data_IF_250966322771
#
_entry.id   IF_250966322771
#
_cell.length_a   1.000
_cell.length_b   1.000
_cell.length_c   1.000
_cell.angle_alpha   90.00
_cell.angle_beta   90.00
_cell.angle_gamma   90.00
#
_symmetry.space_group_name_H-M   'P 1'
#
loop_
_entity.id
_entity.type
_entity.pdbx_description
1 polymer ?
#
# COMPACT_ATOMS: atom_id res chain seq x y z
N UNK A 1 19.50 9.87 -12.76
CA UNK A 1 19.22 8.97 -11.40
C UNK A 1 20.72 8.06 -10.78
N UNK A 2 21.35 8.26 -12.08
CA UNK A 2 22.37 6.87 -12.02
C UNK A 2 23.93 7.28 -11.86
N UNK A 3 24.12 8.66 -12.04
CA UNK A 3 25.35 9.95 -11.68
C UNK A 3 25.59 10.01 -10.12
N UNK A 4 26.67 9.29 -9.32
CA UNK A 4 26.77 9.43 -8.46
C UNK A 4 27.30 11.45 -7.68
N UNK A 5 28.31 11.42 -8.85
CA UNK A 5 28.11 13.12 -8.90
C UNK A 5 27.51 14.33 -8.42
N UNK A 6 25.83 14.16 -9.01
CA UNK A 6 25.13 15.01 -8.37
C UNK A 6 24.53 14.78 -7.39
N UNK A 7 24.32 13.68 -6.49
CA UNK A 7 24.30 13.42 -5.13
C UNK A 7 24.97 13.82 -4.36
N UNK A 8 26.38 14.13 -4.52
CA UNK A 8 28.44 14.60 -4.15
C UNK A 8 27.32 16.05 -3.89
N UNK A 9 27.38 16.31 -4.87
CA UNK A 9 26.73 17.98 -5.19
C UNK A 9 25.64 18.33 -4.28
N UNK A 10 24.69 17.52 -4.54
CA UNK A 10 23.42 17.91 -3.67
C UNK A 10 24.17 17.62 -1.71
N UNK A 11 24.84 16.89 -1.53
CA UNK A 11 25.40 16.99 0.01
C UNK A 11 25.86 18.04 0.10
N UNK A 12 27.11 18.26 -0.79
CA UNK A 12 28.04 19.68 -0.68
C UNK A 12 27.10 20.98 0.02
N UNK A 13 25.67 21.11 -0.79
CA UNK A 13 25.39 21.93 -0.94
C UNK A 13 23.98 22.64 -0.02
N UNK A 14 23.54 21.47 0.77
CA UNK A 14 22.88 20.96 1.97
C UNK A 14 23.54 20.75 2.99
N UNK A 15 24.95 20.81 3.18
CA UNK A 15 26.06 20.81 4.17
C UNK A 15 26.39 22.22 4.15
N UNK A 16 26.83 23.00 3.15
CA UNK A 16 26.82 24.57 3.35
C UNK A 16 25.43 25.27 3.91
N UNK A 17 24.80 24.78 3.35
CA UNK A 17 23.11 25.79 3.95
C UNK A 17 23.32 25.24 5.63
N UNK A 18 22.81 24.18 6.24
CA UNK A 18 23.46 23.90 7.23
C UNK A 18 24.71 24.44 8.53
N UNK A 19 25.47 24.84 7.11
CA UNK A 19 26.68 25.05 8.39
C UNK A 19 26.26 27.13 8.10
N UNK A 20 25.98 27.64 7.34
CA UNK A 20 25.44 28.77 6.94
C UNK A 20 24.02 29.21 8.14
N UNK A 21 23.13 28.23 8.21
CA UNK A 21 22.49 28.22 9.04
C UNK A 21 22.73 28.03 10.76
N UNK A 22 23.96 27.71 10.83
CA UNK A 22 23.93 27.06 12.35
C UNK A 22 22.98 25.75 12.67
N UNK A 23 22.25 25.15 12.09
CA UNK A 23 21.41 24.13 12.28
C UNK A 23 21.54 22.69 11.41
N UNK A 24 21.40 22.20 12.01
CA UNK A 24 21.22 20.52 11.75
C UNK A 24 19.72 20.26 10.61
N UNK A 25 19.32 20.68 9.44
CA UNK A 25 18.32 20.66 8.71
C UNK A 25 17.70 19.10 8.41
N UNK A 26 16.78 19.24 9.19
CA UNK A 26 15.76 17.89 8.52
C UNK A 26 15.31 17.55 7.09
N UNK A 27 15.92 16.56 6.43
CA UNK A 27 15.85 15.84 5.19
C UNK A 27 14.73 15.24 4.69
N UNK A 28 13.94 15.46 3.72
CA UNK A 28 12.95 14.61 3.38
C UNK A 28 12.97 14.36 2.20
N UNK A 29 13.93 13.12 1.29
CA UNK A 29 13.20 12.43 -0.02
C UNK A 29 12.52 12.03 -0.35
N UNK A 30 11.78 12.34 -1.17
CA UNK A 30 10.10 11.98 -1.90
C UNK A 30 10.33 11.84 -3.19
N UNK A 31 10.38 10.80 -3.57
CA UNK A 31 10.27 10.02 -4.45
C UNK A 31 9.26 9.22 -5.83
N UNK A 32 9.04 10.43 -6.52
CA UNK A 32 8.47 10.39 -6.70
C UNK A 32 8.68 10.01 -8.69
N UNK A 33 9.20 9.09 -8.64
CA UNK A 33 9.78 8.00 -9.67
C UNK A 33 9.36 6.59 -9.95
N UNK A 34 9.65 6.19 -11.34
CA UNK A 34 9.57 4.85 -11.58
C UNK A 34 10.00 4.04 -10.83
N UNK A 35 9.74 3.00 -10.18
CA UNK A 35 10.44 2.13 -9.39
C UNK A 35 11.77 1.28 -9.94
N UNK A 36 11.73 1.21 -11.18
CA UNK A 36 12.74 1.29 -11.97
C UNK A 36 14.13 1.49 -11.37
N UNK A 37 14.21 3.10 -10.98
CA UNK A 37 15.27 4.02 -10.59
C UNK A 37 15.70 4.28 -9.07
N UNK A 38 14.67 3.46 -8.33
CA UNK A 38 14.97 3.11 -6.93
C UNK A 38 16.16 3.03 -6.13
N UNK A 39 16.52 1.39 -6.54
CA UNK A 39 17.88 0.91 -6.38
C UNK A 39 18.98 1.99 -6.71
N UNK A 40 18.89 2.74 -7.78
CA UNK A 40 20.42 3.66 -8.48
C UNK A 40 20.09 4.68 -7.30
N UNK A 41 18.77 5.24 -6.98
CA UNK A 41 18.85 6.66 -6.13
C UNK A 41 19.21 6.47 -4.97
N UNK A 42 18.61 4.96 -4.54
CA UNK A 42 19.08 4.86 -2.87
C UNK A 42 20.31 4.60 -2.82
N UNK A 43 20.94 3.78 -3.47
CA UNK A 43 22.53 3.76 -3.17
C UNK A 43 23.25 4.82 -3.45
N UNK A 44 23.54 5.78 -4.47
CA UNK A 44 23.81 7.34 -4.42
C UNK A 44 23.46 8.22 -3.06
N UNK A 45 22.17 7.84 -2.94
CA UNK A 45 21.58 8.80 -1.32
C UNK A 45 22.71 8.41 -0.28
N UNK A 46 22.93 6.87 0.22
CA UNK A 46 23.50 6.13 0.78
C UNK A 46 24.90 6.39 0.53
N UNK A 47 26.12 6.43 -0.41
CA UNK A 47 26.92 6.41 -1.15
C UNK A 47 27.92 8.33 -0.67
N UNK A 48 26.43 9.05 -1.03
CA UNK A 48 26.73 10.46 -0.57
C UNK A 48 26.76 10.77 0.71
N UNK A 49 26.47 9.85 1.66
CA UNK A 49 26.33 10.20 3.05
C UNK A 49 24.93 10.77 3.58
N UNK A 50 23.95 11.10 2.38
CA UNK A 50 22.57 11.88 2.41
C UNK A 50 21.62 11.32 3.58
N UNK A 51 21.99 10.23 3.49
CA UNK A 51 21.03 9.54 4.66
C UNK A 51 21.11 9.37 5.87
N UNK A 52 22.09 9.77 6.35
CA UNK A 52 22.99 9.76 7.81
C UNK A 52 21.98 11.15 8.36
N UNK A 53 21.71 11.18 9.70
CA UNK A 53 21.40 12.68 10.01
C UNK A 53 22.29 13.23 10.57
N UNK A 54 22.72 14.54 11.05
CA UNK A 54 23.56 14.78 11.27
C UNK A 54 24.35 15.18 12.32
N UNK A 55 23.66 14.57 13.77
CA UNK A 55 23.53 14.02 15.14
C UNK A 55 22.31 13.12 15.20
N UNK A 56 22.50 12.29 16.33
CA UNK A 56 21.23 11.41 16.60
C UNK A 56 19.90 11.85 17.30
N UNK A 57 20.44 13.62 17.67
CA UNK A 57 19.14 14.28 18.03
C UNK A 57 18.41 15.18 17.26
N UNK A 58 19.58 15.28 16.10
CA UNK A 58 18.75 16.98 15.39
C UNK A 58 19.19 16.02 13.75
N UNK A 59 18.85 17.00 12.96
CA UNK A 59 18.94 16.57 11.86
C UNK A 59 18.55 15.27 11.03
N UNK A 60 17.16 14.76 11.39
CA UNK A 60 16.54 13.52 10.70
C UNK A 60 16.61 13.57 9.39
N UNK A 61 16.90 12.40 8.81
CA UNK A 61 16.80 12.10 6.97
C UNK A 61 15.71 11.14 6.72
N UNK A 62 14.66 11.11 6.14
CA UNK A 62 13.75 10.27 6.01
C UNK A 62 13.84 10.06 4.46
N UNK A 63 12.94 8.97 4.01
CA UNK A 63 12.61 8.62 2.42
C UNK A 63 11.38 8.35 2.43
N UNK A 64 10.55 9.00 1.07
CA UNK A 64 9.17 8.41 1.31
C UNK A 64 9.42 7.83 -0.14
N UNK A 65 8.68 6.63 -0.58
CA UNK A 65 8.78 5.95 -1.26
C UNK A 65 7.18 5.77 -1.73
N UNK A 66 6.74 5.84 -3.58
CA UNK A 66 5.82 5.63 -3.50
C UNK A 66 5.42 4.18 -4.10
N UNK A 67 4.13 3.84 -4.14
CA UNK A 67 4.03 2.26 -4.63
C UNK A 67 3.67 2.18 -6.16
N UNK A 68 4.70 0.99 -6.90
CA UNK A 68 4.68 -0.29 -6.25
C UNK A 68 5.74 -0.63 -5.50
N UNK A 69 5.78 -1.18 -4.71
CA UNK A 69 7.04 -1.45 -3.83
C UNK A 69 7.53 -3.04 -4.33
N UNK A 70 7.44 -3.36 -5.35
CA UNK A 70 7.74 -4.58 -6.26
C UNK A 70 6.02 -4.88 -6.82
N UNK A 71 6.73 -5.78 -8.09
CA UNK A 71 6.11 -6.22 -8.95
C UNK A 71 5.14 -7.96 -8.21
N UNK A 72 5.94 -8.05 -7.41
CA UNK A 72 5.80 -9.35 -6.95
C UNK A 72 6.09 -9.97 -5.59
N UNK A 73 5.84 -11.09 -4.76
CA UNK A 73 6.40 -10.78 -3.29
C UNK A 73 8.47 -11.27 -3.54
N UNK A 74 8.73 -11.93 -4.71
CA UNK A 74 10.10 -11.60 -4.69
C UNK A 74 11.22 -10.30 -4.68
N UNK A 75 10.49 -9.43 -5.69
CA UNK A 75 10.31 -8.27 -6.13
C UNK A 75 10.59 -7.22 -5.04
N UNK A 76 9.63 -7.30 -4.37
CA UNK A 76 9.62 -7.20 -2.59
C UNK A 76 10.47 -6.67 -1.75
N UNK A 77 10.27 -8.22 -1.45
CA UNK A 77 12.01 -7.98 -0.93
C UNK A 77 13.14 -8.12 -0.86
N UNK A 78 13.47 -8.01 -1.99
CA UNK A 78 14.67 -7.60 -2.49
C UNK A 78 14.60 -6.16 -2.12
N UNK A 79 13.72 -5.38 -2.37
CA UNK A 79 13.49 -4.02 -1.80
C UNK A 79 13.91 -3.75 -0.88
N UNK A 80 13.29 -4.08 -0.18
CA UNK A 80 12.90 -4.28 1.39
C UNK A 80 14.21 -4.66 2.31
N UNK A 81 14.82 -5.22 1.56
CA UNK A 81 16.32 -5.69 1.79
C UNK A 81 17.31 -4.87 1.81
N UNK A 82 17.16 -4.62 0.41
CA UNK A 82 18.12 -3.23 -0.16
C UNK A 82 17.96 -2.06 0.72
N UNK A 83 16.32 -1.72 0.79
CA UNK A 83 16.28 -0.52 2.60
C UNK A 83 16.79 -0.63 3.63
N UNK A 84 16.63 -1.99 3.68
CA UNK A 84 17.27 -1.77 5.86
C UNK A 84 18.40 -2.40 5.17
N UNK A 85 19.13 -2.56 4.30
CA UNK A 85 20.69 -2.19 4.70
C UNK A 85 21.58 -0.76 4.56
N UNK A 86 20.27 0.61 3.56
CA UNK A 86 20.71 1.52 3.22
C UNK A 86 20.26 2.65 4.21
N UNK A 87 19.17 1.90 5.36
CA UNK A 87 18.47 2.92 5.96
C UNK A 87 17.60 2.29 6.97
N UNK A 88 17.54 3.05 8.66
CA UNK A 88 16.95 2.66 8.86
C UNK A 88 15.19 2.82 9.09
N UNK A 89 14.52 2.02 9.54
CA UNK A 89 13.30 1.26 9.07
C UNK A 89 12.50 2.53 10.01
N UNK A 90 12.51 3.66 10.96
CA UNK A 90 12.34 4.88 10.91
C UNK A 90 12.37 5.85 10.04
N UNK A 91 13.69 5.90 8.82
CA UNK A 91 13.76 6.48 8.06
C UNK A 91 12.84 6.24 6.53
N UNK A 92 12.65 5.10 6.91
CA UNK A 92 11.84 4.76 5.58
C UNK A 92 9.60 4.84 5.59
N UNK A 93 9.12 5.45 4.74
CA UNK A 93 7.68 5.70 4.64
C UNK A 93 7.51 5.38 3.59
N UNK A 94 6.77 4.16 3.20
CA UNK A 94 6.18 3.58 2.52
C UNK A 94 4.80 3.74 2.37
N UNK A 95 4.54 4.72 1.15
CA UNK A 95 3.30 5.88 1.43
C UNK A 95 1.91 5.19 0.48
N UNK A 96 0.94 4.49 1.12
CA UNK A 96 -0.20 4.17 0.13
C UNK A 96 -1.23 5.28 0.38
N UNK A 97 -1.59 6.58 -0.73
CA UNK A 97 -2.18 7.53 -0.53
C UNK A 97 -3.48 7.35 0.01
N UNK A 98 -3.97 6.15 0.12
CA UNK A 98 -5.61 5.99 0.60
C UNK A 98 -5.80 5.74 2.38
N UNK A 99 -4.65 5.80 2.70
CA UNK A 99 -4.00 5.49 4.19
C UNK A 99 -4.18 7.48 4.45
N UNK A 100 -3.88 8.25 3.75
CA UNK A 100 -3.68 9.34 4.10
C UNK A 100 -5.35 9.66 4.00
N UNK A 101 -6.31 9.32 3.21
CA UNK A 101 -7.59 10.18 3.01
C UNK A 101 -8.64 10.11 4.68
N UNK A 102 -9.03 11.10 4.83
CA UNK A 102 -9.41 11.45 6.28
C UNK A 102 -10.47 10.49 6.55
N UNK A 103 -11.14 9.99 5.34
CA UNK A 103 -12.66 8.73 5.46
C UNK A 103 -12.01 7.32 6.03
N UNK A 104 -10.77 7.23 5.54
CA UNK A 104 -9.89 5.78 6.00
C UNK A 104 -9.43 6.14 7.46
N UNK A 105 -8.92 7.35 7.75
CA UNK A 105 -8.67 7.48 8.81
C UNK A 105 -9.62 7.33 10.62
N UNK A 106 -10.72 7.46 9.66
CA UNK A 106 -12.06 7.89 10.56
C UNK A 106 -12.49 6.38 10.82
N UNK A 107 -12.17 5.46 10.03
CA UNK A 107 -12.35 3.96 10.21
C UNK A 107 -12.03 3.54 11.86
N UNK A 108 -10.44 3.95 11.93
CA UNK A 108 -9.74 3.87 13.24
C UNK A 108 -10.52 4.54 14.08
N UNK A 109 -10.66 5.94 14.42
CA UNK A 109 -11.48 7.17 14.73
C UNK A 109 -12.95 6.32 15.39
N UNK A 110 -13.71 5.81 14.60
CA UNK A 110 -14.78 5.48 14.75
C UNK A 110 -14.84 3.96 15.49
N UNK A 111 -13.82 3.62 15.18
CA UNK A 111 -14.16 2.19 15.47
C UNK A 111 -13.37 1.94 17.20
N UNK A 112 -12.13 2.69 17.36
CA UNK A 112 -11.68 2.77 19.00
C UNK A 112 -12.38 3.49 20.20
N UNK A 113 -12.88 4.61 19.21
CA UNK A 113 -13.23 5.50 20.42
C UNK A 113 -14.61 5.13 20.93
N UNK A 114 -15.35 4.54 20.13
CA UNK A 114 -16.93 3.77 20.84
C UNK A 114 -16.89 2.73 21.25
N UNK A 115 -16.35 2.55 22.44
CA UNK A 115 -16.48 0.97 23.20
C UNK A 115 -17.84 -0.12 23.39
N UNK A 116 -18.98 0.29 22.81
CA UNK A 116 -19.82 -0.19 22.33
C UNK A 116 -19.78 -0.50 21.16
N UNK A 117 -19.11 -0.44 20.36
CA UNK A 117 -18.71 -1.19 19.17
C UNK A 117 -17.49 -2.48 18.96
N UNK A 118 -17.08 -2.38 19.96
CA UNK A 118 -15.89 -3.14 20.59
C UNK A 118 -16.25 -4.95 20.42
N UNK A 119 -17.62 -4.67 21.40
CA UNK A 119 -18.23 -6.28 21.56
C UNK A 119 -18.65 -6.90 20.38
N UNK A 120 -19.02 -6.07 19.43
CA UNK A 120 -19.88 -6.40 18.41
C UNK A 120 -19.14 -6.04 17.20
N UNK A 121 -17.56 -6.19 17.13
CA UNK A 121 -17.22 -5.53 15.76
C UNK A 121 -15.90 -6.76 15.16
N UNK A 122 -16.81 -8.23 15.07
CA UNK A 122 -15.95 -9.58 14.95
C UNK A 122 -17.35 -10.43 14.48
N UNK A 123 -17.19 -11.42 14.33
CA UNK A 123 -17.98 -12.74 13.85
C UNK A 123 -19.20 -12.90 14.96
N UNK A 124 -19.43 -12.34 16.10
CA UNK A 124 -20.73 -12.11 16.68
C UNK A 124 -21.83 -11.31 15.76
N UNK A 125 -20.82 -10.41 15.66
CA UNK A 125 -21.52 -8.88 15.31
C UNK A 125 -21.63 -8.43 13.72
N UNK A 126 -20.82 -8.83 12.97
CA UNK A 126 -20.71 -8.63 11.55
C UNK A 126 -20.76 -10.23 10.87
N UNK A 127 -21.95 -10.32 10.12
CA UNK A 127 -22.18 -11.54 9.32
C UNK A 127 -21.17 -11.73 7.69
N UNK A 128 -20.74 -10.19 6.89
CA UNK A 128 -19.94 -9.95 5.92
C UNK A 128 -19.34 -8.96 5.89
N UNK A 129 -18.54 -8.47 5.48
CA UNK A 129 -17.21 -7.59 5.12
C UNK A 129 -16.94 -7.56 3.56
N UNK A 130 -17.51 -6.76 3.26
CA UNK A 130 -17.24 -6.13 1.52
C UNK A 130 -16.29 -5.11 1.58
N UNK A 131 -15.40 -5.20 0.85
CA UNK A 131 -14.87 -3.38 0.39
C UNK A 131 -14.43 -3.87 -0.89
N UNK A 132 -15.18 -2.77 -1.66
CA UNK A 132 -15.29 -2.55 -2.88
C UNK A 132 -14.43 -1.05 -3.34
N UNK A 133 -13.64 -1.02 -4.63
CA UNK A 133 -12.91 0.25 -5.28
C UNK A 133 -13.35 0.16 -6.25
N UNK A 134 -14.17 0.84 -6.85
CA UNK A 134 -14.94 0.53 -8.15
C UNK A 134 -14.25 2.35 -8.91
N UNK A 135 -14.25 2.22 -9.94
CA UNK A 135 -13.66 3.91 -10.65
C UNK A 135 -14.49 3.40 -11.93
N UNK A 136 -15.17 4.66 -12.47
CA UNK A 136 -16.12 4.84 -13.64
C UNK A 136 -15.17 4.76 -15.34
N UNK A 137 -14.17 5.37 -14.45
CA UNK A 137 -13.06 5.60 -15.80
C UNK A 137 -12.31 4.69 -16.10
N UNK A 138 -11.68 4.18 -17.42
CA UNK A 138 -10.71 3.66 -17.88
C UNK A 138 -9.47 3.34 -17.36
N UNK A 139 -8.87 2.76 -18.10
CA UNK A 139 -7.28 3.23 -18.10
C UNK A 139 -6.60 4.55 -18.61
N UNK A 140 -7.34 4.97 -19.43
CA UNK A 140 -6.80 6.04 -20.07
C UNK A 140 -5.33 5.96 -20.71
N UNK A 141 -4.80 7.04 -20.88
CA UNK A 141 -2.97 7.12 -21.41
C UNK A 141 -2.10 6.38 -20.29
N UNK A 142 -2.65 5.79 -19.57
CA UNK A 142 -1.86 4.64 -19.01
C UNK A 142 -1.72 3.32 -18.77
N UNK A 143 -2.00 2.78 -20.76
CA UNK A 143 -1.64 1.58 -21.34
C UNK A 143 -0.68 0.89 -20.86
N UNK A 144 0.82 1.08 -21.08
CA UNK A 144 2.18 1.11 -21.23
C UNK A 144 2.40 0.37 -19.48
N UNK A 145 1.96 1.49 -18.48
CA UNK A 145 2.11 0.84 -17.05
C UNK A 145 1.23 0.05 -16.70
N UNK A 146 -0.40 0.25 -17.09
CA UNK A 146 -1.13 -0.84 -16.40
C UNK A 146 -1.25 -2.43 -17.16
N UNK A 147 -1.11 -2.13 -18.53
CA UNK A 147 -1.14 -3.61 -19.18
C UNK A 147 0.22 -4.42 -18.49
N UNK A 148 0.34 -5.60 -18.12
CA UNK A 148 0.74 -6.71 -17.26
C UNK A 148 0.71 -6.48 -15.25
N UNK A 149 -0.01 -5.46 -15.60
CA UNK A 149 -0.18 -4.91 -13.63
C UNK A 149 -1.61 -5.44 -13.58
N UNK A 150 -2.76 -5.27 -14.04
CA UNK A 150 -3.91 -5.43 -13.46
C UNK A 150 -4.45 -4.97 -12.69
N UNK A 151 -5.30 -4.96 -11.86
CA UNK A 151 -6.48 -4.09 -10.94
C UNK A 151 -6.33 -5.03 -9.65
N UNK A 152 -5.50 -6.37 -10.08
CA UNK A 152 -5.81 -6.72 -8.51
C UNK A 152 -4.01 -6.55 -7.71
N UNK A 153 -3.12 -5.94 -8.46
CA UNK A 153 -1.80 -5.54 -8.15
C UNK A 153 -1.90 -3.64 -8.35
N UNK A 154 -2.58 -3.04 -9.14
CA UNK A 154 -2.73 -1.64 -8.91
C UNK A 154 -3.45 -1.48 -7.68
N UNK A 155 -4.39 -2.18 -7.41
CA UNK A 155 -5.48 -1.82 -6.37
C UNK A 155 -5.87 -2.86 -5.52
N UNK A 156 -5.65 -4.01 -5.68
CA UNK A 156 -6.01 -5.05 -4.28
C UNK A 156 -5.22 -5.94 -3.48
N UNK A 157 -4.01 -5.64 -4.14
CA UNK A 157 -2.74 -5.91 -3.26
C UNK A 157 -2.27 -5.09 -2.49
N UNK A 158 -2.53 -3.58 -2.66
CA UNK A 158 -1.99 -2.46 -1.96
C UNK A 158 -3.45 -1.71 -1.10
N UNK A 159 -4.53 -1.20 -1.66
CA UNK A 159 -5.31 -0.22 -1.07
C UNK A 159 -6.67 -0.93 -0.45
N UNK A 160 -7.04 -2.53 -1.37
CA UNK A 160 -8.04 -3.08 -0.54
C UNK A 160 -7.37 -3.74 0.75
N UNK A 161 -6.03 -4.38 -0.02
CA UNK A 161 -5.57 -5.00 1.60
C UNK A 161 -5.50 -4.14 2.99
N UNK A 162 -5.13 -2.60 2.31
CA UNK A 162 -4.59 -1.52 3.48
C UNK A 162 -5.91 -1.70 4.26
N UNK A 163 -7.18 -1.45 3.78
CA UNK A 163 -9.07 -1.38 4.17
C UNK A 163 -9.25 -2.30 4.87
N UNK A 164 -8.72 -3.52 4.24
CA UNK A 164 -9.18 -4.84 5.09
C UNK A 164 -8.52 -4.98 6.45
N UNK A 165 -7.17 -4.37 6.62
CA UNK A 165 -6.54 -4.48 7.71
C UNK A 165 -6.99 -3.37 8.64
N UNK A 166 -6.97 -2.35 8.14
CA UNK A 166 -7.71 -1.43 9.21
C UNK A 166 -9.00 -1.90 9.72
N UNK A 167 -9.52 -2.17 8.77
CA UNK A 167 -11.32 -2.91 9.35
C UNK A 167 -11.56 -3.94 10.36
N UNK A 168 -10.15 -4.96 10.27
CA UNK A 168 -10.81 -5.72 10.65
C UNK A 168 -9.06 -6.15 11.86
N UNK A 169 -8.31 -5.65 12.46
CA UNK A 169 -7.41 -4.92 13.36
C UNK A 169 -7.90 -5.17 14.59
N UNK A 170 -7.36 -6.09 15.23
CA UNK A 170 -7.92 -5.98 16.61
C UNK A 170 -6.98 -4.34 17.41
N UNK A 171 -8.09 -4.04 18.25
CA UNK A 171 -7.10 -2.73 19.13
C UNK A 171 -6.11 -2.67 19.22
N UNK A 172 -5.24 -1.51 18.88
CA UNK A 172 -3.67 -2.07 19.50
C UNK A 172 -3.36 -1.52 21.09
N UNK A 173 -2.77 -1.76 21.52
CA UNK A 173 -2.22 -1.72 23.19
C UNK A 173 -2.01 0.02 23.70
N UNK A 174 -1.23 0.11 22.06
CA UNK A 174 -0.83 1.89 22.20
C UNK A 174 -1.56 2.38 20.63
N UNK A 175 -1.88 3.55 20.76
CA UNK A 175 -2.03 4.21 19.53
C UNK A 175 -0.72 4.84 18.69
N UNK A 176 0.16 4.03 18.52
CA UNK A 176 1.31 4.62 17.93
C UNK A 176 1.76 3.62 16.62
N UNK A 177 2.87 3.98 15.51
CA UNK A 177 2.93 3.84 14.42
C UNK A 177 3.54 2.35 14.41
N UNK A 178 3.89 1.45 15.38
CA UNK A 178 4.59 -0.01 15.57
C UNK A 178 3.09 -0.84 16.05
N UNK A 179 2.48 -0.17 16.95
CA UNK A 179 0.94 -0.94 17.06
C UNK A 179 0.47 -1.34 15.75
N UNK A 180 0.30 -0.01 15.42
CA UNK A 180 -0.92 -0.18 14.57
C UNK A 180 -0.35 -1.05 13.16
N UNK A 181 0.71 -0.95 13.16
CA UNK A 181 1.66 -1.98 12.12
C UNK A 181 1.63 -3.28 12.63
N UNK A 182 1.57 -3.47 13.80
CA UNK A 182 1.61 -5.37 14.04
C UNK A 182 0.41 -5.51 14.11
N UNK A 183 -0.82 -4.53 14.45
CA UNK A 183 -2.23 -5.35 14.65
C UNK A 183 -2.77 -5.70 13.11
N UNK A 184 -1.92 -4.46 12.33
CA UNK A 184 -2.42 -4.48 10.71
C UNK A 184 -2.15 -5.70 9.98
N UNK A 185 -0.44 -6.21 10.53
CA UNK A 185 -0.15 -7.67 10.22
C UNK A 185 -0.44 -8.87 9.88
N UNK A 186 -1.37 -8.85 11.71
CA UNK A 186 -1.79 -10.00 11.81
C UNK A 186 -2.78 -10.20 11.22
N UNK A 187 -3.44 -9.42 10.65
CA UNK A 187 -4.92 -9.64 9.82
C UNK A 187 -4.35 -9.82 8.38
N UNK A 188 -3.45 -9.55 7.54
CA UNK A 188 -2.96 -9.92 6.34
C UNK A 188 -2.14 -11.01 6.86
N UNK A 189 -1.32 -11.39 7.80
CA UNK A 189 -1.26 -13.21 8.23
C UNK A 189 -2.14 -13.88 8.33
N UNK A 190 -3.55 -13.43 8.93
CA UNK A 190 -4.53 -14.61 8.73
C UNK A 190 -5.30 -14.73 7.79
N UNK A 191 -4.82 -13.97 6.39
CA UNK A 191 -5.44 -14.46 5.19
C UNK A 191 -4.68 -15.68 4.55
N UNK A 192 -5.86 -16.92 4.09
CA UNK A 192 -5.09 -17.99 3.32
C UNK A 192 -4.45 -17.80 2.41
N UNK A 193 -3.83 -18.94 1.60
CA UNK A 193 -3.26 -19.04 0.77
C UNK A 193 -3.93 -19.49 -0.14
N UNK A 194 -4.57 -18.94 -1.64
CA UNK A 194 -5.90 -19.65 -2.06
C UNK A 194 -5.13 -20.95 -3.18
N UNK A 195 -5.41 -21.77 -3.30
CA UNK A 195 -5.17 -23.06 -4.50
C UNK A 195 -5.91 -22.52 -5.25
N UNK A 196 -5.44 -23.14 -6.35
CA UNK A 196 -5.65 -23.42 -7.90
C UNK A 196 -7.07 -23.63 -7.58
N UNK A 197 -7.55 -24.37 -6.97
CA UNK A 197 -9.63 -24.65 -7.20
C UNK A 197 -10.19 -24.05 -6.43
N UNK A 198 -9.95 -23.57 -4.88
CA UNK A 198 -10.31 -21.86 -4.53
C UNK A 198 -9.82 -20.82 -5.48
N UNK A 199 -9.18 -20.44 -6.07
CA UNK A 199 -8.91 -19.51 -7.32
C UNK A 199 -10.27 -19.68 -8.29
N UNK A 200 -10.41 -20.68 -8.74
CA UNK A 200 -11.40 -21.02 -9.81
C UNK A 200 -12.95 -20.91 -8.80
N UNK A 201 -13.05 -21.20 -7.74
CA UNK A 201 -14.14 -21.50 -6.89
C UNK A 201 -14.79 -19.61 -7.00
N UNK A 202 -13.98 -18.57 -6.20
CA UNK A 202 -13.69 -17.82 -5.20
C UNK A 202 -13.07 -16.81 -5.76
N UNK A 203 -12.72 -17.13 -6.69
CA UNK A 203 -12.41 -15.05 -7.79
C UNK A 203 -12.67 -15.24 -9.35
N UNK A 204 -13.21 -14.28 -9.94
CA UNK A 204 -13.54 -14.08 -10.80
C UNK A 204 -12.61 -12.83 -11.32
N UNK A 205 -12.32 -12.91 -12.40
CA UNK A 205 -11.76 -11.59 -13.29
C UNK A 205 -12.07 -11.30 -14.65
N UNK A 206 -11.53 -10.24 -15.34
CA UNK A 206 -12.43 -9.68 -16.47
C UNK A 206 -11.45 -8.59 -16.95
N UNK A 207 -12.20 -8.11 -18.21
CA UNK A 207 -11.33 -7.03 -18.83
C UNK A 207 -12.66 -6.52 -19.25
N UNK A 208 -12.94 -5.00 -19.08
CA UNK A 208 -14.12 -4.09 -20.09
C UNK A 208 -13.63 -4.21 -21.36
N UNK A 209 -15.03 -3.67 -22.09
CA UNK A 209 -15.12 -4.51 -23.36
C UNK A 209 -14.19 -2.63 -24.09
N UNK A 210 -13.56 -3.44 -25.17
CA UNK A 210 -12.37 -1.79 -25.46
C UNK A 210 -10.94 -1.88 -24.92
N UNK A 211 -10.63 -2.54 -24.03
CA UNK A 211 -9.43 -2.40 -23.38
C UNK A 211 -8.28 -3.03 -23.88
N UNK A 212 -8.42 -4.15 -25.03
CA UNK A 212 -7.27 -4.53 -26.03
C UNK A 212 -6.93 -3.06 -27.11
N UNK A 213 -7.54 -2.60 -27.24
CA UNK A 213 -7.79 -0.59 -28.09
C UNK A 213 -7.55 0.37 -27.49
N UNK A 214 -7.12 0.11 -26.27
CA UNK A 214 -6.63 1.00 -25.65
C UNK A 214 -4.95 1.10 -26.13
N UNK A 215 -4.48 2.28 -25.84
CA UNK A 215 -3.30 3.01 -26.46
C UNK A 215 -2.22 2.17 -25.55
N UNK A 216 -1.17 1.65 -25.74
CA UNK A 216 -0.17 0.86 -25.21
C UNK A 216 -0.68 -0.07 -24.79
N UNK A 217 -1.40 -0.83 -25.01
CA UNK A 217 -1.90 -1.85 -24.60
C UNK A 217 -1.94 -3.25 -25.63
N UNK A 218 -1.09 -4.35 -25.09
CA UNK A 218 -0.85 -5.18 -26.26
C UNK A 218 -2.44 -6.21 -26.63
N UNK A 219 -3.01 -6.08 -27.82
CA UNK A 219 -4.30 -6.28 -28.56
C UNK A 219 -4.64 -7.85 -27.69
N UNK A 220 -3.31 -8.76 -27.68
CA UNK A 220 -3.84 -10.35 -27.10
C UNK A 220 -3.37 -9.90 -25.45
N UNK A 221 -3.25 -8.89 -25.26
CA UNK A 221 -3.43 -8.79 -23.66
C UNK A 221 -4.61 -9.31 -22.85
N UNK A 222 -4.06 -10.54 -21.59
CA UNK A 222 -5.05 -11.01 -20.68
C UNK A 222 -5.55 -9.88 -19.04
N UNK A 223 -4.72 -9.05 -19.28
CA UNK A 223 -4.55 -8.26 -18.15
C UNK A 223 -5.94 -7.93 -17.78
N UNK A 224 -6.44 -8.49 -15.84
CA UNK A 224 -7.81 -8.16 -16.17
C UNK A 224 -7.67 -6.93 -15.67
N UNK A 225 -8.84 -6.29 -15.85
CA UNK A 225 -9.37 -4.59 -15.55
C UNK A 225 -10.40 -4.78 -14.46
N UNK A 226 -10.50 -6.04 -13.95
CA UNK A 226 -11.74 -5.97 -12.68
C UNK A 226 -11.29 -7.72 -12.44
N UNK A 227 -11.37 -7.36 -10.81
CA UNK A 227 -11.57 -8.99 -10.32
C UNK A 227 -12.41 -8.51 -9.13
N UNK A 228 -12.71 -10.06 -8.77
CA UNK A 228 -13.48 -10.22 -7.20
C UNK A 228 -12.97 -11.22 -6.62
N UNK A 229 -12.77 -11.28 -5.08
CA UNK A 229 -12.13 -12.35 -4.56
C UNK A 229 -12.85 -12.30 -3.07
N UNK A 230 -13.64 -13.76 -3.14
CA UNK A 230 -13.98 -13.64 -1.98
C UNK A 230 -13.40 -14.63 -1.07
N UNK A 231 -13.16 -14.37 0.42
CA UNK A 231 -11.58 -15.09 1.33
C UNK A 231 -12.73 -14.82 2.46
N UNK A 232 -11.72 -15.40 3.67
CA UNK A 232 -11.98 -15.21 4.97
C UNK A 232 -10.16 -15.14 5.57
N UNK A 233 -10.18 -14.86 7.23
CA UNK A 233 -9.50 -14.50 7.68
C UNK A 233 -9.62 -16.20 8.77
N UNK A 234 -8.23 -16.42 8.92
CA UNK A 234 -7.80 -17.73 9.27
C UNK A 234 -7.05 -17.22 11.00
N UNK A 235 -8.28 -16.08 12.00
CA UNK A 235 -8.47 -16.23 12.90
C UNK A 235 -9.77 -16.05 14.03
N UNK A 236 -9.51 -16.05 15.59
CA UNK A 236 -11.02 -16.20 15.95
C UNK A 236 -12.03 -15.15 15.71
N UNK A 237 -11.08 -14.04 15.94
CA UNK A 237 -12.11 -12.71 15.68
C UNK A 237 -13.18 -12.78 14.78
N UNK A 238 -12.44 -13.45 13.29
CA UNK A 238 -13.46 -13.26 11.99
C UNK A 238 -13.54 -14.63 11.51
N UNK A 239 -13.64 -15.93 12.26
CA UNK A 239 -13.56 -17.03 12.10
C UNK A 239 -15.22 -16.85 11.33
N UNK A 240 -15.25 -17.59 9.96
CA UNK A 240 -16.63 -17.64 9.27
C UNK A 240 -17.61 -16.43 9.02
N UNK A 241 -16.70 -15.43 8.78
CA UNK A 241 -17.24 -14.27 8.64
C UNK A 241 -16.59 -14.00 6.62
N UNK A 242 -17.16 -14.15 5.99
CA UNK A 242 -17.18 -14.12 4.47
C UNK A 242 -16.25 -12.51 4.29
N UNK A 243 -15.58 -12.41 3.48
CA UNK A 243 -14.57 -10.99 2.82
C UNK A 243 -14.72 -11.50 1.34
N UNK A 244 -15.40 -10.10 0.45
CA UNK A 244 -15.69 -9.61 -0.15
C UNK A 244 -14.68 -8.67 -0.32
N UNK A 245 -13.33 -8.99 -1.68
CA UNK A 245 -12.53 -8.04 -2.10
C UNK A 245 -12.80 -7.58 -3.91
N UNK A 246 -13.29 -6.12 -4.12
CA UNK A 246 -13.67 -6.14 -5.46
C UNK A 246 -13.32 -4.94 -5.94
N UNK A 247 -12.17 -4.91 -7.20
CA UNK A 247 -12.42 -3.61 -7.29
C UNK A 247 -12.51 -3.88 -9.24
N UNK A 248 -12.48 -2.54 -10.21
CA UNK A 248 -13.08 -2.84 -11.29
C UNK A 248 -12.10 -1.47 -12.35
N UNK A 249 -12.52 -0.81 -13.23
CA UNK A 249 -12.32 -0.01 -14.21
C UNK A 249 -13.31 0.03 -14.77
N UNK A 250 -13.56 0.74 -15.97
CA UNK A 250 -14.52 1.46 -16.30
C UNK A 250 -16.37 0.79 -15.71
N UNK A 251 -16.52 0.70 -14.75
CA UNK A 251 -17.44 0.94 -13.66
C UNK A 251 -18.90 1.43 -14.15
N UNK A 252 -19.75 0.86 -14.02
CA UNK A 252 -20.94 1.99 -13.99
C UNK A 252 -21.04 3.21 -12.49
N UNK A 253 -20.48 3.00 -11.41
CA UNK A 253 -20.14 4.01 -10.94
C UNK A 253 -18.59 3.85 -10.36
N UNK A 254 -18.25 5.16 -9.79
CA UNK A 254 -17.03 4.93 -9.10
C UNK A 254 -17.67 4.93 -7.59
N UNK A 255 -17.09 4.09 -6.72
CA UNK A 255 -17.66 3.38 -5.58
C UNK A 255 -16.31 2.99 -4.71
N UNK A 256 -16.28 4.16 -3.75
CA UNK A 256 -15.20 3.27 -2.40
C UNK A 256 -16.25 2.94 -1.70
N UNK A 257 -16.17 2.01 -1.04
CA UNK A 257 -17.23 1.40 0.07
C UNK A 257 -16.52 0.33 0.96
N UNK A 258 -16.79 0.24 2.50
CA UNK A 258 -16.67 -0.78 3.43
C UNK A 258 -17.83 -1.16 3.81
N UNK A 259 -18.85 -1.69 2.91
CA UNK A 259 -19.96 -2.16 3.82
C UNK A 259 -19.95 -3.39 4.81
N UNK A 260 -20.74 -3.16 5.91
CA UNK A 260 -20.63 -4.22 6.39
C UNK A 260 -22.73 -4.57 6.85
N UNK A 261 -22.66 -6.38 6.74
CA UNK A 261 -23.97 -6.70 7.08
C UNK A 261 -23.81 -6.90 8.88
N UNK A 262 -24.86 -6.23 9.48
CA UNK A 262 -24.94 -6.64 11.01
C UNK A 262 -25.54 -8.00 11.07
N UNK A 263 -25.39 -8.59 11.60
CA UNK A 263 -26.54 -9.42 12.11
C UNK A 263 -27.75 -9.08 13.14
N UNK A 264 -28.44 -9.26 12.52
CA UNK A 264 -29.76 -8.90 13.02
C UNK A 264 -30.56 -10.18 14.60
#
# INVERSE_FOLDING_TARGET
FEENEGYKKLAEFLGMRDNGWRVCSNKLFYLAVPPQHYKAIFQNLAFSGLTKPCSPEEGWTRVIVEKPFGKDLKTAQELDRMLGKLFCEEQIYRMDHYLGKETVQNILAFRFSNSFLQDSWNKMGIERVSIRLLEKEGIGNRGAFYDGLGALRDVGQNHLLQLLSLFCMDSPTKFDGDSLRRERAKVLKALPVLSADDVKAHAKRGQYQGYSKEKDVDPSSQTETYFQIQTFLNNDIWKGVPILLESGKAMKESLVEVPRRIRS
#
